data_IF_850608775781
#
_entry.id   IF_850608775781
#
_cell.length_a   1.000
_cell.length_b   1.000
_cell.length_c   1.000
_cell.angle_alpha   90.00
_cell.angle_beta   90.00
_cell.angle_gamma   90.00
#
_symmetry.space_group_name_H-M   'P 1'
#
loop_
_entity.id
_entity.type
_entity.pdbx_description
1 polymer ?
#
# COMPACT_ATOMS: atom_id res chain seq x y z
N UNK A 1 11.32 5.34 -15.20
CA UNK A 1 11.01 4.73 -13.79
C UNK A 1 11.19 5.93 -13.11
N UNK A 2 11.16 5.69 -11.86
CA UNK A 2 10.94 6.92 -10.98
C UNK A 2 12.24 6.25 -9.71
N UNK A 3 13.17 7.33 -9.39
CA UNK A 3 14.66 6.78 -8.15
C UNK A 3 14.66 8.60 -7.76
N UNK A 4 13.84 9.53 -7.34
CA UNK A 4 13.92 10.23 -6.26
C UNK A 4 13.68 9.88 -5.22
N UNK A 5 14.38 10.44 -3.99
CA UNK A 5 13.98 9.97 -2.49
C UNK A 5 12.78 10.94 -2.47
N UNK A 6 12.36 10.13 -1.44
CA UNK A 6 10.94 10.46 -0.87
C UNK A 6 10.54 10.33 0.33
N UNK A 7 10.15 11.41 1.24
CA UNK A 7 9.62 11.27 2.62
C UNK A 7 8.38 11.48 3.01
N UNK A 8 7.63 12.01 3.87
CA UNK A 8 6.32 12.90 4.37
C UNK A 8 6.15 13.91 3.56
N UNK A 9 7.33 14.64 3.70
CA UNK A 9 7.30 16.12 2.72
C UNK A 9 6.92 15.89 1.31
N UNK A 10 7.25 14.58 0.89
CA UNK A 10 7.40 14.42 -0.75
C UNK A 10 5.40 14.46 -1.03
N UNK A 11 4.83 13.89 0.25
CA UNK A 11 2.84 13.69 0.27
C UNK A 11 2.59 15.26 0.18
N UNK A 12 3.14 16.22 0.77
CA UNK A 12 2.79 17.53 0.61
C UNK A 12 2.76 18.41 -0.98
N UNK A 13 4.00 17.92 -0.81
CA UNK A 13 4.42 18.29 -2.94
C UNK A 13 3.40 17.97 -3.29
N UNK A 14 2.99 16.62 -3.50
CA UNK A 14 1.94 15.72 -3.92
C UNK A 14 0.59 16.61 -4.21
N UNK A 15 -0.38 16.90 -3.00
CA UNK A 15 -0.83 17.31 -3.07
C UNK A 15 -0.77 18.87 -3.24
N UNK A 16 0.17 19.55 -3.23
CA UNK A 16 0.44 21.36 -3.61
C UNK A 16 0.54 21.34 -4.91
N UNK A 17 0.91 19.91 -5.59
CA UNK A 17 1.20 19.96 -7.25
C UNK A 17 -0.37 19.54 -7.77
N UNK A 18 -0.75 18.55 -7.25
CA UNK A 18 -2.38 18.11 -7.92
C UNK A 18 -2.92 18.52 -7.97
N UNK A 19 -3.46 19.62 -6.48
CA UNK A 19 -4.74 20.10 -6.24
C UNK A 19 -4.44 21.42 -5.88
N UNK A 20 -3.25 22.01 -6.61
CA UNK A 20 -3.18 23.38 -6.01
C UNK A 20 -3.34 24.08 -4.82
N UNK A 21 -2.98 23.06 -3.77
CA UNK A 21 -3.22 23.87 -2.17
C UNK A 21 -2.18 24.01 -1.63
N UNK A 22 -1.98 25.60 -1.45
CA UNK A 22 -0.46 25.92 -0.42
C UNK A 22 -0.39 25.05 0.60
N UNK A 23 1.09 24.81 0.85
CA UNK A 23 2.01 24.67 1.89
C UNK A 23 2.64 25.80 2.28
N UNK A 24 1.73 26.50 3.19
CA UNK A 24 2.85 27.75 3.99
C UNK A 24 3.57 26.91 4.65
N UNK A 25 3.76 26.17 5.59
CA UNK A 25 4.46 25.61 6.48
C UNK A 25 6.05 24.82 5.83
N UNK A 26 6.80 25.06 4.30
CA UNK A 26 7.34 24.24 3.97
C UNK A 26 8.37 25.28 3.34
N UNK A 27 9.49 24.94 4.01
CA UNK A 27 11.17 24.95 4.02
C UNK A 27 11.69 25.27 2.75
N UNK A 28 12.45 26.06 2.23
CA UNK A 28 12.81 25.75 1.31
C UNK A 28 14.34 24.58 1.00
N UNK A 29 14.67 24.83 2.32
CA UNK A 29 15.23 23.08 1.76
C UNK A 29 14.70 21.75 1.77
N UNK A 30 13.47 21.80 2.50
CA UNK A 30 12.57 20.65 2.80
C UNK A 30 12.29 20.28 1.08
N UNK A 31 11.84 22.07 0.42
CA UNK A 31 11.42 21.64 -1.34
C UNK A 31 12.36 20.99 -1.95
N UNK A 32 13.92 21.63 -1.48
CA UNK A 32 14.90 21.24 -2.56
C UNK A 32 15.64 20.01 -2.27
N UNK A 33 15.33 19.08 -1.20
CA UNK A 33 15.85 17.84 -0.77
C UNK A 33 15.20 16.58 -1.39
N UNK A 34 13.86 16.90 -1.10
CA UNK A 34 13.21 15.54 -1.72
C UNK A 34 12.21 15.90 -2.55
N UNK A 35 12.15 14.32 -3.52
CA UNK A 35 11.19 14.53 -4.68
C UNK A 35 9.65 15.15 -4.81
N UNK A 36 9.77 15.44 -5.70
CA UNK A 36 7.82 15.45 -6.02
C UNK A 36 7.07 13.99 -5.94
N UNK A 37 6.36 13.86 -5.11
CA UNK A 37 5.65 12.46 -5.38
C UNK A 37 4.71 12.32 -7.10
N UNK A 38 4.78 13.57 -7.31
CA UNK A 38 3.79 13.69 -8.86
C UNK A 38 4.97 12.60 -9.66
N UNK A 39 6.14 12.30 -9.80
CA UNK A 39 6.44 11.85 -10.78
C UNK A 39 6.08 10.22 -10.40
N UNK A 40 5.85 9.83 -9.10
CA UNK A 40 5.21 8.49 -8.82
C UNK A 40 4.16 8.03 -9.40
N UNK A 41 3.45 9.10 -10.31
CA UNK A 41 1.75 8.40 -10.94
C UNK A 41 2.08 9.03 -12.20
N UNK A 42 0.95 8.22 -13.28
CA UNK A 42 0.73 8.22 -14.62
C UNK A 42 -0.35 9.21 -14.84
N UNK A 43 -0.34 10.46 -14.24
CA UNK A 43 -1.56 11.51 -14.45
C UNK A 43 -1.93 11.91 -16.25
N UNK A 44 -1.18 11.69 -17.02
CA UNK A 44 -1.39 11.52 -18.04
C UNK A 44 -2.22 11.00 -18.35
N UNK A 45 -2.16 9.75 -17.99
CA UNK A 45 -3.49 8.65 -18.42
C UNK A 45 -4.59 8.72 -18.15
N UNK A 46 -5.65 8.93 -18.61
CA UNK A 46 -7.50 8.97 -18.32
C UNK A 46 -7.31 8.03 -17.52
N UNK A 47 -8.49 8.09 -16.67
CA UNK A 47 -8.96 7.48 -15.34
C UNK A 47 -9.17 5.88 -15.70
N UNK A 48 -8.79 4.93 -15.43
CA UNK A 48 -10.27 4.00 -15.65
C UNK A 48 -11.11 3.85 -14.28
N UNK A 49 -11.92 3.57 -15.09
CA UNK A 49 -12.67 3.82 -13.52
C UNK A 49 -13.70 2.02 -13.91
N UNK A 50 -12.90 1.44 -14.45
CA UNK A 50 -13.22 -0.31 -13.72
C UNK A 50 -13.24 -0.60 -13.27
N UNK A 51 -14.23 -1.09 -12.23
CA UNK A 51 -14.20 -2.03 -10.44
C UNK A 51 -12.95 -3.09 -11.17
N UNK A 52 -11.50 -2.97 -10.32
CA UNK A 52 -10.37 -3.68 -10.09
C UNK A 52 -10.76 -5.28 -9.55
N UNK A 53 -10.57 -6.00 -10.25
CA UNK A 53 -10.92 -7.34 -10.16
C UNK A 53 -10.20 -8.33 -8.52
N UNK A 54 -11.11 -7.73 -7.31
CA UNK A 54 -10.18 -8.46 -5.89
C UNK A 54 -11.02 -9.41 -5.54
N UNK A 55 -10.43 -10.59 -5.48
CA UNK A 55 -10.85 -11.60 -4.60
C UNK A 55 -11.41 -11.48 -3.00
N UNK A 56 -12.42 -11.86 -3.07
CA UNK A 56 -13.85 -11.87 -1.77
C UNK A 56 -12.44 -11.90 -0.61
N UNK A 57 -12.14 -11.12 0.94
CA UNK A 57 -11.46 -11.19 1.80
C UNK A 57 -11.89 -12.25 2.72
N UNK A 58 -13.01 -12.55 2.46
CA UNK A 58 -13.52 -13.22 3.35
C UNK A 58 -13.13 -14.94 2.44
N UNK A 59 -12.74 -14.85 1.38
CA UNK A 59 -12.42 -16.75 0.68
C UNK A 59 -11.14 -16.78 0.82
N UNK A 60 -10.27 -15.38 0.70
CA UNK A 60 -8.79 -15.53 1.39
C UNK A 60 -8.89 -15.88 2.35
N UNK A 61 -9.26 -15.30 3.90
CA UNK A 61 -9.51 -15.94 4.77
C UNK A 61 -9.82 -17.67 5.02
N UNK A 62 -10.28 -17.84 4.47
CA UNK A 62 -11.19 -19.60 4.85
C UNK A 62 -9.92 -20.26 4.65
N UNK A 63 -9.00 -20.25 4.06
CA UNK A 63 -7.61 -21.23 4.33
C UNK A 63 -7.02 -20.93 6.06
N UNK A 64 -7.11 -19.93 6.35
CA UNK A 64 -6.52 -19.22 8.05
C UNK A 64 -7.68 -19.71 8.84
N UNK A 65 -8.93 -19.89 9.25
CA UNK A 65 -10.07 -20.19 9.73
C UNK A 65 -9.92 -21.22 10.59
N UNK A 66 -9.44 -22.56 10.15
CA UNK A 66 -9.12 -23.81 11.15
C UNK A 66 -7.77 -23.27 12.00
N UNK A 67 -7.19 -22.58 11.96
CA UNK A 67 -5.80 -22.24 12.94
C UNK A 67 -6.86 -21.53 14.15
N UNK A 68 -7.53 -20.46 13.57
CA UNK A 68 -8.44 -19.95 14.45
C UNK A 68 -9.65 -20.07 15.60
N UNK A 69 -10.50 -21.19 14.92
CA UNK A 69 -11.71 -21.72 15.46
C UNK A 69 -11.56 -22.56 16.69
N UNK A 70 -10.14 -23.32 17.08
CA UNK A 70 -10.10 -23.43 18.48
C UNK A 70 -9.94 -22.78 19.64
N UNK A 71 -9.04 -21.70 19.25
CA UNK A 71 -9.42 -20.80 20.00
C UNK A 71 -10.18 -19.51 20.68
N UNK A 72 -10.85 -19.44 19.56
CA UNK A 72 -12.66 -19.12 19.79
C UNK A 72 -13.75 -20.05 20.81
N UNK A 73 -13.27 -21.59 20.31
CA UNK A 73 -14.34 -22.61 20.84
C UNK A 73 -14.16 -22.59 22.64
N UNK A 74 -12.61 -22.65 22.68
CA UNK A 74 -11.59 -22.78 23.84
C UNK A 74 -12.04 -21.38 25.11
N UNK A 75 -13.14 -20.37 24.15
CA UNK A 75 -12.43 -19.41 25.00
C UNK A 75 -11.31 -18.11 25.39
N UNK A 76 -10.56 -19.00 24.46
CA UNK A 76 -8.88 -18.25 24.70
C UNK A 76 -8.57 -17.17 23.95
N UNK A 77 -9.68 -16.50 23.61
CA UNK A 77 -8.88 -15.61 22.55
C UNK A 77 -9.08 -13.50 23.54
N UNK A 78 -9.75 -13.99 24.45
CA UNK A 78 -9.10 -12.41 25.33
C UNK A 78 -8.20 -12.46 26.07
N UNK A 79 -7.24 -13.49 26.21
CA UNK A 79 -5.84 -13.80 26.14
C UNK A 79 -6.30 -14.02 28.43
N UNK A 80 -7.00 -14.32 28.88
CA UNK A 80 -7.34 -14.59 29.70
C UNK A 80 -7.00 -16.37 30.24
N UNK A 81 -6.93 -16.64 29.03
CA UNK A 81 -6.39 -18.58 28.96
C UNK A 81 -5.30 -18.73 27.77
N UNK A 82 -4.67 -19.66 28.07
CA UNK A 82 -3.54 -19.78 26.78
C UNK A 82 -4.35 -20.46 25.44
N UNK A 83 -3.59 -19.59 24.61
CA UNK A 83 -4.06 -20.13 23.32
C UNK A 83 -3.65 -20.75 22.71
N UNK A 84 -3.74 -21.65 21.60
CA UNK A 84 -3.20 -22.17 20.65
C UNK A 84 -2.50 -21.55 19.49
N UNK A 85 -1.38 -21.13 20.20
CA UNK A 85 -0.64 -20.49 18.98
C UNK A 85 -0.99 -20.71 17.11
N UNK A 86 -1.18 -19.48 16.78
CA UNK A 86 -0.52 -19.73 15.50
C UNK A 86 0.44 -20.42 14.87
N UNK A 87 -0.34 -21.32 13.26
CA UNK A 87 1.17 -22.32 12.82
C UNK A 87 1.77 -21.16 11.78
N UNK A 88 2.84 -20.53 12.10
CA UNK A 88 3.55 -19.79 11.15
C UNK A 88 3.74 -20.91 9.59
N UNK A 89 3.47 -20.86 8.36
CA UNK A 89 3.33 -21.32 7.21
C UNK A 89 5.20 -22.02 7.21
N UNK A 90 5.54 -23.22 6.87
CA UNK A 90 6.60 -23.96 6.65
C UNK A 90 7.00 -24.58 5.30
N UNK A 91 7.60 -24.46 4.30
CA UNK A 91 8.63 -23.65 5.09
C UNK A 91 8.17 -21.67 4.20
N UNK A 92 8.69 -20.79 5.28
CA UNK A 92 8.08 -19.50 4.98
C UNK A 92 9.17 -19.02 3.78
N UNK A 93 8.91 -18.26 2.74
CA UNK A 93 8.98 -17.92 1.38
C UNK A 93 8.67 -16.32 1.15
N UNK A 94 9.89 -15.75 0.14
CA UNK A 94 8.78 -14.20 0.35
C UNK A 94 8.10 -14.14 -0.92
N UNK A 95 6.97 -13.41 -0.82
CA UNK A 95 6.09 -12.95 -1.89
C UNK A 95 6.71 -12.44 -3.43
N UNK A 96 6.40 -12.90 -4.56
CA UNK A 96 7.20 -12.70 -5.85
C UNK A 96 6.12 -11.74 -6.37
N UNK A 97 6.96 -10.80 -6.98
CA UNK A 97 6.03 -9.49 -7.46
C UNK A 97 5.43 -10.00 -8.77
N UNK A 98 4.03 -9.97 -9.12
CA UNK A 98 3.67 -10.04 -10.83
C UNK A 98 4.36 -9.54 -11.59
N UNK A 99 5.22 -10.42 -12.26
CA UNK A 99 5.35 -9.56 -13.64
C UNK A 99 4.78 -9.33 -14.86
N UNK A 100 3.27 -9.22 -14.80
CA UNK A 100 2.39 -8.87 -15.74
C UNK A 100 0.63 -8.55 -14.98
N UNK A 101 0.49 -7.32 -15.67
CA UNK A 101 0.65 -6.51 -16.32
C UNK A 101 1.78 -5.89 -16.80
N UNK A 102 2.25 -5.52 -17.71
CA UNK A 102 3.46 -4.95 -17.75
C UNK A 102 3.42 -3.31 -17.37
N UNK A 103 4.01 -3.33 -16.37
CA UNK A 103 4.06 -1.93 -14.74
C UNK A 103 4.12 -0.69 -16.37
N UNK A 104 3.50 0.12 -16.21
CA UNK A 104 3.67 1.83 -17.13
C UNK A 104 4.35 2.18 -16.52
N UNK A 105 5.01 2.85 -16.78
CA UNK A 105 5.90 4.28 -16.77
C UNK A 105 5.17 5.50 -16.13
N UNK A 106 5.80 5.69 -14.83
CA UNK A 106 4.59 6.86 -14.57
C UNK A 106 5.68 8.26 -15.56
N UNK A 107 4.22 9.02 -15.39
CA UNK A 107 4.23 10.50 -16.33
C UNK A 107 4.54 11.81 -16.17
N UNK A 108 4.36 11.59 -14.61
CA UNK A 108 4.01 12.47 -13.95
C UNK A 108 2.77 13.71 -13.91
N UNK A 109 2.67 14.98 -13.90
CA UNK A 109 1.51 15.53 -14.01
C UNK A 109 1.30 15.65 -15.56
N UNK A 110 -0.19 15.94 -15.77
CA UNK A 110 -0.54 16.42 -17.30
C UNK A 110 0.41 17.36 -17.66
N UNK A 111 1.26 17.23 -19.05
CA UNK A 111 1.26 18.40 -19.44
C UNK A 111 0.63 19.16 -19.94
#
# INVERSE_FOLDING_TARGET
MVSDTFDHTSQLKLIRARFGVPVPNMTAWRDGVVGDMTSAFNFATPPNSTRPNLSHPLLGALPKLPQCIPNVVLGTTDGALPSIPYRVPYPQVMPTQETTPVRGTPSGLCS
#
